data_IF_123978857192
#
_entry.id   IF_123978857192
#
_cell.length_a   1.000
_cell.length_b   1.000
_cell.length_c   1.000
_cell.angle_alpha   90.00
_cell.angle_beta   90.00
_cell.angle_gamma   90.00
#
_symmetry.space_group_name_H-M   'P 1'
#
loop_
_entity.id
_entity.type
_entity.pdbx_description
1 polymer ?
#
# COMPACT_ATOMS: atom_id res chain seq x y z
N UNK A 1 17.20 -5.68 7.23
CA UNK A 1 17.43 -6.84 7.91
C UNK A 1 15.93 -7.70 8.95
N UNK A 2 14.83 -7.88 9.06
CA UNK A 2 13.67 -7.73 9.68
C UNK A 2 13.79 -7.87 11.38
N UNK A 3 14.04 -5.89 11.32
CA UNK A 3 13.81 -5.45 12.73
C UNK A 3 12.90 -6.12 13.82
N UNK A 4 11.83 -7.21 13.12
CA UNK A 4 10.86 -8.10 13.89
C UNK A 4 11.19 -9.04 14.43
N UNK A 5 12.49 -9.33 13.80
CA UNK A 5 13.38 -10.49 14.84
C UNK A 5 13.67 -10.54 16.23
N UNK A 6 13.76 -9.39 17.05
CA UNK A 6 14.06 -8.88 17.71
C UNK A 6 12.64 -9.32 18.55
N UNK A 7 11.23 -10.01 17.71
CA UNK A 7 10.25 -9.93 19.04
C UNK A 7 9.58 -11.17 18.56
N UNK A 8 10.25 -12.84 18.73
CA UNK A 8 10.16 -13.75 17.90
C UNK A 8 8.33 -14.11 17.58
N UNK A 9 7.93 -13.70 18.79
CA UNK A 9 6.14 -13.78 18.89
C UNK A 9 5.22 -13.37 17.96
N UNK A 10 5.71 -12.21 18.37
CA UNK A 10 5.21 -11.06 17.60
C UNK A 10 5.51 -10.90 16.15
N UNK A 11 6.77 -11.17 15.08
CA UNK A 11 7.40 -11.53 14.28
C UNK A 11 6.32 -12.82 13.58
N UNK A 12 6.56 -13.88 14.62
CA UNK A 12 5.75 -15.22 13.87
C UNK A 12 3.85 -14.85 13.62
N UNK A 13 3.32 -13.88 14.40
CA UNK A 13 1.62 -14.01 14.20
C UNK A 13 1.33 -12.96 13.18
N UNK A 14 2.65 -11.97 12.94
CA UNK A 14 2.48 -10.96 12.17
C UNK A 14 2.82 -11.84 10.35
N UNK A 15 3.68 -12.29 10.56
CA UNK A 15 3.56 -13.47 9.24
C UNK A 15 2.71 -14.03 8.30
N UNK A 16 1.72 -14.88 9.49
CA UNK A 16 1.12 -15.14 9.49
C UNK A 16 -0.11 -14.08 8.70
N UNK A 17 -0.18 -13.48 9.04
CA UNK A 17 -1.41 -12.30 8.28
C UNK A 17 -0.63 -11.61 7.22
N UNK A 18 0.91 -11.57 7.24
CA UNK A 18 1.18 -11.10 5.91
C UNK A 18 1.19 -12.10 4.74
N UNK A 19 1.49 -13.27 5.20
CA UNK A 19 1.06 -14.66 4.23
C UNK A 19 -0.26 -14.90 3.81
N UNK A 20 -1.53 -14.20 4.22
CA UNK A 20 -2.70 -14.43 4.00
C UNK A 20 -3.30 -13.15 2.94
N UNK A 21 -2.65 -12.05 3.54
CA UNK A 21 -2.57 -10.81 2.63
C UNK A 21 -2.26 -10.75 1.44
N UNK A 22 -0.93 -11.44 1.23
CA UNK A 22 0.03 -11.20 -0.06
C UNK A 22 -0.51 -12.27 -1.18
N UNK A 23 -0.66 -13.69 -0.16
CA UNK A 23 -0.81 -15.03 -1.24
C UNK A 23 -2.09 -15.61 -1.29
N UNK A 24 -2.64 -15.40 -0.08
CA UNK A 24 -4.27 -16.30 -0.13
C UNK A 24 -5.65 -15.44 -0.50
N UNK A 25 -5.45 -13.92 0.10
CA UNK A 25 -6.63 -13.17 -0.84
C UNK A 25 -6.85 -13.19 -2.26
N UNK A 26 -8.09 -12.95 -2.57
CA UNK A 26 -8.01 -13.08 -3.78
C UNK A 26 -8.81 -11.68 -4.90
N UNK A 27 -8.36 -10.75 -4.39
CA UNK A 27 -8.01 -9.43 -5.04
C UNK A 27 -7.28 -9.28 -5.59
N UNK A 28 -7.55 -9.01 -7.23
CA UNK A 28 -6.44 -8.70 -7.80
C UNK A 28 -5.29 -8.12 -8.00
N UNK A 29 -3.73 -8.57 -8.48
CA UNK A 29 -2.70 -8.22 -7.68
C UNK A 29 -1.97 -6.91 -8.05
N UNK A 30 -3.05 -6.09 -9.63
CA UNK A 30 -2.99 -4.90 -9.50
C UNK A 30 -3.72 -3.82 -8.25
N UNK A 31 -4.59 -4.20 -7.75
CA UNK A 31 -4.95 -3.39 -6.58
C UNK A 31 -4.31 -3.87 -5.46
N UNK A 32 -3.52 -5.00 -4.94
CA UNK A 32 -2.86 -5.15 -3.90
C UNK A 32 -1.86 -4.28 -4.33
N UNK A 33 -1.16 -4.48 -4.93
CA UNK A 33 0.13 -3.32 -4.73
C UNK A 33 -0.35 -1.78 -5.15
N UNK A 34 -1.33 -1.48 -6.01
CA UNK A 34 -2.07 -0.29 -5.39
C UNK A 34 -2.08 0.21 -3.99
N UNK A 35 -3.05 -0.40 -3.83
CA UNK A 35 -2.93 -0.30 -2.20
C UNK A 35 -1.63 0.16 -1.42
N UNK A 36 -1.11 -0.79 -1.50
CA UNK A 36 0.52 -0.85 -0.97
C UNK A 36 1.33 0.15 -1.30
N UNK A 37 1.50 0.84 -2.13
CA UNK A 37 2.10 1.86 -3.00
C UNK A 37 1.58 3.15 -2.43
N UNK A 38 0.19 3.12 -2.40
CA UNK A 38 -0.73 4.12 -1.57
C UNK A 38 -0.44 4.55 -0.32
N UNK A 39 -0.22 3.49 0.66
CA UNK A 39 0.10 3.27 1.89
C UNK A 39 1.27 3.79 2.12
N UNK A 40 2.51 3.00 0.94
CA UNK A 40 4.18 4.00 0.90
C UNK A 40 3.89 4.87 1.29
N UNK A 41 3.39 5.92 0.12
CA UNK A 41 3.89 7.36 -0.16
C UNK A 41 2.84 7.90 1.39
N UNK A 42 1.53 7.30 1.78
CA UNK A 42 1.08 8.41 2.88
C UNK A 42 2.13 8.10 3.73
N UNK A 43 2.63 7.03 3.80
CA UNK A 43 3.58 6.73 5.30
C UNK A 43 5.16 7.58 4.96
N UNK A 44 5.22 8.01 3.69
CA UNK A 44 6.92 8.58 3.50
C UNK A 44 8.04 7.62 3.24
N UNK A 45 7.55 6.12 3.19
CA UNK A 45 8.10 5.10 3.42
C UNK A 45 9.04 4.54 2.08
N UNK A 46 9.65 5.27 2.16
CA UNK A 46 11.51 5.17 0.83
C UNK A 46 11.31 3.39 0.58
N UNK A 47 11.35 2.63 1.32
CA UNK A 47 11.83 1.33 1.32
C UNK A 47 10.77 0.52 0.58
N UNK A 48 9.10 0.63 1.45
CA UNK A 48 8.43 0.13 1.17
C UNK A 48 8.03 0.43 -0.57
N UNK A 49 7.85 1.78 -0.92
CA UNK A 49 8.19 2.70 -1.83
C UNK A 49 8.62 1.74 -3.13
N UNK A 50 10.05 1.69 -2.88
CA UNK A 50 10.89 1.27 -3.74
C UNK A 50 10.48 -0.25 -4.20
N UNK A 51 10.43 -1.27 -2.99
CA UNK A 51 9.73 -2.43 -3.11
C UNK A 51 8.75 -2.91 -3.90
N UNK A 52 7.83 -2.26 -3.82
CA UNK A 52 5.95 -2.07 -4.43
C UNK A 52 5.75 -1.60 -5.31
N UNK A 53 6.90 -0.69 -5.74
CA UNK A 53 7.04 0.04 -7.64
C UNK A 53 7.05 -0.67 -8.65
N UNK A 54 7.61 -1.27 -8.36
CA UNK A 54 8.59 -3.03 -9.81
C UNK A 54 7.34 -4.12 -9.60
N UNK A 55 6.81 -4.09 -8.44
CA UNK A 55 5.49 -5.23 -8.96
C UNK A 55 4.21 -4.32 -9.13
N UNK A 56 3.99 -3.12 -8.82
CA UNK A 56 2.56 -2.61 -9.31
C UNK A 56 2.76 -2.55 -11.18
N UNK A 57 3.70 -1.92 -11.57
CA UNK A 57 3.95 -2.04 -12.82
C UNK A 57 3.67 -3.19 -13.81
N UNK A 58 4.73 -3.97 -13.12
CA UNK A 58 4.29 -5.20 -13.79
C UNK A 58 3.24 -5.87 -13.88
N UNK A 59 2.13 -5.75 -12.61
CA UNK A 59 0.69 -6.44 -12.68
C UNK A 59 -0.21 -5.12 -12.99
N UNK A 60 0.34 -4.40 -14.24
CA UNK A 60 -0.28 -3.43 -14.84
C UNK A 60 -0.87 -2.02 -14.19
N UNK A 61 -0.54 -1.66 -13.27
CA UNK A 61 -0.46 0.07 -12.52
C UNK A 61 -0.08 0.91 -13.87
N UNK A 62 -1.04 1.48 -14.19
CA UNK A 62 -0.07 2.67 -15.04
C UNK A 62 1.21 3.36 -14.42
N UNK A 63 2.22 3.68 -15.35
CA UNK A 63 3.06 4.85 -14.70
C UNK A 63 2.64 6.17 -14.11
N UNK A 64 1.88 6.71 -15.13
CA UNK A 64 1.43 8.49 -14.95
C UNK A 64 0.22 8.33 -13.64
N UNK A 65 0.14 6.94 -13.30
CA UNK A 65 -0.70 6.48 -11.75
C UNK A 65 0.32 6.84 -10.80
N UNK A 66 1.10 5.77 -10.99
CA UNK A 66 2.58 6.06 -9.40
C UNK A 66 3.13 6.78 -9.58
N UNK A 67 3.42 7.77 -10.30
CA UNK A 67 4.13 9.33 -10.44
C UNK A 67 2.99 10.20 -10.05
N UNK A 68 1.86 10.08 -10.25
CA UNK A 68 0.84 11.27 -9.51
C UNK A 68 0.82 10.48 -7.85
N UNK A 69 0.87 9.69 -7.47
CA UNK A 69 0.85 9.23 -6.38
C UNK A 69 1.92 9.45 -5.46
N UNK A 70 3.34 9.21 -5.97
CA UNK A 70 4.67 9.82 -5.69
C UNK A 70 4.73 11.43 -5.23
N UNK A 71 4.35 11.90 -6.71
CA UNK A 71 4.30 13.76 -6.64
C UNK A 71 3.24 14.27 -6.02
N UNK A 72 2.62 13.43 -5.62
CA UNK A 72 1.39 13.98 -5.06
C UNK A 72 0.73 14.96 -5.77
N UNK A 73 0.83 14.86 -6.89
CA UNK A 73 0.04 15.48 -8.17
C UNK A 73 -1.47 15.01 -8.35
N UNK A 74 -2.52 15.66 -9.25
CA UNK A 74 -3.65 15.46 -9.96
C UNK A 74 -3.46 13.93 -10.40
N UNK A 75 -4.41 13.32 -10.05
CA UNK A 75 -4.29 11.61 -10.18
C UNK A 75 -4.98 11.58 -11.98
N UNK A 76 -4.62 10.76 -12.53
CA UNK A 76 -5.21 10.69 -13.98
C UNK A 76 -6.20 9.81 -14.33
N UNK A 77 -6.86 9.53 -15.32
CA UNK A 77 -7.69 8.83 -15.48
C UNK A 77 -7.68 7.21 -15.50
N UNK A 78 -8.15 6.48 -14.52
CA UNK A 78 -7.72 5.27 -14.19
C UNK A 78 -8.75 4.44 -14.22
N UNK A 79 -8.95 2.93 -13.82
CA UNK A 79 -10.28 2.15 -14.04
C UNK A 79 -10.79 2.73 -12.48
N UNK A 80 -12.18 2.11 -12.49
CA UNK A 80 -12.53 2.04 -11.44
C UNK A 80 -12.87 1.79 -9.77
N UNK A 81 -11.84 0.33 -9.93
CA UNK A 81 -11.54 -0.24 -8.81
C UNK A 81 -10.32 0.57 -8.01
N UNK A 82 -9.27 0.64 -9.67
CA UNK A 82 -8.17 2.06 -9.11
C UNK A 82 -8.84 3.14 -8.07
N UNK A 83 -9.62 3.78 -8.73
CA UNK A 83 -9.85 5.28 -8.12
C UNK A 83 -10.52 4.32 -6.67
N UNK A 84 -11.27 3.81 -6.37
CA UNK A 84 -11.77 3.22 -5.31
C UNK A 84 -10.84 2.98 -4.49
N UNK A 85 -9.66 2.69 -4.77
CA UNK A 85 -8.55 1.95 -3.30
C UNK A 85 -7.64 3.20 -3.47
N UNK A 86 -7.46 3.72 -4.34
CA UNK A 86 -6.55 5.33 -4.22
C UNK A 86 -7.29 6.23 -3.53
N UNK A 87 -8.53 6.56 -3.40
CA UNK A 87 -9.57 7.23 -3.12
C UNK A 87 -9.57 6.72 -1.49
N UNK A 88 -10.01 5.80 -0.92
CA UNK A 88 -10.13 5.27 0.17
C UNK A 88 -8.97 5.69 0.73
N UNK A 89 -7.55 5.29 0.50
CA UNK A 89 -6.59 5.21 0.99
C UNK A 89 -5.99 6.69 1.52
N UNK A 90 -5.96 7.63 0.62
CA UNK A 90 -5.65 8.90 0.38
C UNK A 90 -6.64 9.74 1.13
N UNK A 91 -8.48 9.40 1.43
CA UNK A 91 -9.11 10.08 2.40
C UNK A 91 -9.03 9.29 4.00
N UNK A 92 -8.55 8.21 4.40
CA UNK A 92 -8.53 7.29 5.37
C UNK A 92 -7.01 7.85 5.65
N UNK A 93 -5.86 8.22 5.20
CA UNK A 93 -4.15 8.65 5.66
C UNK A 93 -4.42 10.06 6.18
N UNK A 94 -5.08 10.96 5.55
CA UNK A 94 -5.22 12.09 5.36
C UNK A 94 -6.58 12.97 6.43
N UNK A 95 -7.38 12.76 6.71
CA UNK A 95 -8.53 12.51 7.28
C UNK A 95 -8.92 11.62 8.75
N UNK A 96 -8.13 10.40 8.72
CA UNK A 96 -8.61 9.39 9.41
C UNK A 96 -9.61 8.86 9.51
N UNK A 97 -10.56 9.02 8.63
CA UNK A 97 -11.88 8.42 8.34
C UNK A 97 -11.79 8.73 6.41
N UNK A 98 -12.87 7.65 6.37
CA UNK A 98 -13.53 7.55 4.65
C UNK A 98 -14.99 8.15 4.91
N UNK A 99 -14.82 8.93 3.65
CA UNK A 99 -16.29 9.62 3.59
C UNK A 99 -17.52 8.57 3.18
N UNK A 100 -18.39 8.60 3.35
CA UNK A 100 -19.95 7.59 2.72
C UNK A 100 -19.48 7.32 2.01
N UNK A 101 -19.75 8.45 0.62
CA UNK A 101 -19.57 8.30 -0.86
C UNK A 101 -18.27 7.29 -1.01
N UNK A 102 -16.80 8.05 -0.57
CA UNK A 102 -15.81 7.24 -1.27
C UNK A 102 -16.04 5.29 -0.53
N UNK A 103 -16.83 5.20 0.67
CA UNK A 103 -16.17 3.79 1.36
C UNK A 103 -17.47 2.93 0.71
N UNK A 104 -18.54 3.76 -0.01
CA UNK A 104 -19.68 3.35 -0.35
C UNK A 104 -19.07 2.51 -2.43
N UNK A 105 -18.42 3.45 -2.90
CA UNK A 105 -17.75 3.26 -3.92
C UNK A 105 -16.92 2.14 -3.64
N UNK A 106 -16.01 2.35 -3.04
CA UNK A 106 -15.29 0.92 -2.88
C UNK A 106 -15.89 -0.49 -2.17
N UNK A 107 -16.67 -0.49 -1.33
CA UNK A 107 -17.80 -1.50 -0.85
C UNK A 107 -18.30 -1.96 -2.44
N UNK A 108 -18.69 -1.04 -3.47
CA UNK A 108 -19.65 -1.75 -4.65
C UNK A 108 -18.34 -2.34 -5.34
N UNK A 109 -17.00 -1.80 -5.71
CA UNK A 109 -15.97 -2.75 -6.18
C UNK A 109 -15.63 -3.96 -5.83
N UNK A 110 -15.34 -4.12 -4.30
CA UNK A 110 -14.63 -4.93 -3.98
C UNK A 110 -15.95 -5.95 -3.16
N UNK A 111 -16.65 -5.54 -2.41
CA UNK A 111 -17.21 -6.30 -1.49
C UNK A 111 -17.08 -6.20 -0.33
N UNK A 112 -17.71 -6.51 0.98
CA UNK A 112 -17.41 -6.35 2.05
C UNK A 112 -16.20 -7.06 2.37
N UNK A 113 -16.16 -8.50 2.37
CA UNK A 113 -14.81 -9.23 2.82
C UNK A 113 -13.49 -8.77 2.09
N UNK A 114 -13.32 -8.43 0.93
CA UNK A 114 -11.99 -7.79 0.31
C UNK A 114 -11.87 -6.33 0.34
N UNK A 115 -13.09 -5.56 0.81
CA UNK A 115 -13.02 -3.98 1.99
C UNK A 115 -12.18 -4.15 2.95
N UNK A 116 -12.44 -5.46 3.93
CA UNK A 116 -11.54 -5.35 5.00
C UNK A 116 -10.35 -6.25 4.87
N UNK A 117 -10.05 -6.95 3.81
CA UNK A 117 -8.67 -7.56 3.57
C UNK A 117 -7.98 -6.22 2.74
N UNK A 118 -8.43 -5.58 2.17
CA UNK A 118 -7.56 -4.41 1.80
C UNK A 118 -7.05 -3.20 2.77
N UNK A 119 -8.40 -2.98 3.64
CA UNK A 119 -8.34 -2.03 4.72
C UNK A 119 -7.11 -2.79 5.62
N UNK A 120 -7.41 -3.89 6.25
CA UNK A 120 -5.88 -4.65 6.48
C UNK A 120 -4.75 -4.66 6.30
N UNK A 121 -4.70 -4.65 4.60
CA UNK A 121 -3.04 -4.79 4.22
C UNK A 121 -2.97 -3.52 4.21
N UNK A 122 -3.61 -2.33 3.89
CA UNK A 122 -3.20 -0.84 4.30
C UNK A 122 -2.57 -0.73 5.26
N UNK A 123 -3.24 -1.28 6.57
CA UNK A 123 -2.93 -0.76 7.88
C UNK A 123 -1.98 -1.81 8.28
N UNK A 124 -1.68 -2.99 7.54
CA UNK A 124 -0.52 -3.61 7.91
C UNK A 124 0.88 -2.81 7.08
N UNK A 125 0.66 -2.50 6.32
CA UNK A 125 1.72 -1.45 5.53
C UNK A 125 2.23 -0.36 6.14
N UNK A 126 1.15 0.05 6.79
CA UNK A 126 1.48 0.79 7.72
C UNK A 126 2.27 0.66 8.82
N UNK A 127 2.20 -0.04 9.51
CA UNK A 127 2.67 -0.93 10.73
C UNK A 127 4.16 -1.40 9.80
N UNK A 128 4.54 -1.90 8.94
CA UNK A 128 5.37 -2.22 8.35
C UNK A 128 6.57 -0.76 7.92
N UNK A 129 5.73 0.64 7.54
CA UNK A 129 6.11 1.81 7.80
C UNK A 129 6.75 2.71 8.86
N UNK A 130 5.94 1.92 9.87
CA UNK A 130 6.50 2.73 11.40
C UNK A 130 8.26 1.65 11.26
N UNK A 131 8.01 0.50 11.24
CA UNK A 131 9.44 -0.13 11.61
C UNK A 131 10.31 0.20 11.26
N UNK A 132 10.22 0.75 9.36
CA UNK A 132 11.30 1.02 8.46
C UNK A 132 11.22 2.61 8.31
N UNK A 133 10.89 3.56 8.82
CA UNK A 133 10.91 4.52 9.27
C UNK A 133 12.02 5.05 10.31
N UNK A 134 11.03 4.34 11.61
CA UNK A 134 11.48 4.66 12.94
C UNK A 134 12.86 3.99 13.14
N UNK A 135 13.29 3.15 12.09
CA UNK A 135 14.74 2.49 12.55
C UNK A 135 15.40 2.19 11.22
N UNK A 136 15.44 3.64 10.41
CA UNK A 136 16.19 4.15 9.49
C UNK A 136 16.78 2.99 8.84
N UNK A 137 15.80 2.20 7.96
CA UNK A 137 15.90 0.73 7.38
C UNK A 137 16.91 1.74 5.90
N UNK A 138 17.95 1.12 5.67
CA UNK A 138 18.03 1.51 4.44
C UNK A 138 18.21 0.65 3.39
N UNK A 139 17.95 1.39 2.42
CA UNK A 139 17.35 0.72 0.88
C UNK A 139 18.81 -0.05 0.47
N UNK A 140 18.40 -1.05 -0.06
CA UNK A 140 19.29 -2.51 -1.11
C UNK A 140 20.12 -0.89 -2.12
N UNK A 141 22.11 -1.77 -2.49
CA UNK A 141 22.04 -0.64 -2.99
C UNK A 141 21.89 -0.63 -4.57
N UNK A 142 20.74 -1.70 -5.09
CA UNK A 142 20.40 -1.68 -6.43
C UNK A 142 19.19 -1.08 -6.89
N UNK A 143 18.73 0.11 -6.10
CA UNK A 143 17.40 0.75 -6.06
C UNK A 143 17.08 1.09 -7.80
N UNK A 144 16.31 1.10 -8.12
CA UNK A 144 16.10 0.89 -9.54
C UNK A 144 14.57 1.77 -9.67
N UNK A 145 13.99 2.39 -8.49
CA UNK A 145 12.83 3.33 -8.77
C UNK A 145 13.72 4.76 -8.18
N UNK A 146 12.99 5.64 -8.92
CA UNK A 146 13.18 6.97 -8.02
C UNK A 146 12.48 7.58 -6.95
N UNK A 147 12.84 7.68 -6.04
CA UNK A 147 12.68 8.27 -4.57
C UNK A 147 11.44 8.58 -4.26
N UNK A 148 11.39 9.01 -3.38
CA UNK A 148 9.98 9.63 -2.76
C UNK A 148 10.38 11.05 -2.64
N UNK A 149 9.72 11.74 -3.07
CA UNK A 149 10.36 13.93 -2.64
C UNK A 149 9.83 13.88 -1.55
N UNK A 150 10.32 13.62 -0.17
CA UNK A 150 10.38 13.88 1.10
C UNK A 150 11.10 14.73 1.88
#
# INVERSE_FOLDING_TARGET
GSFTINSPEMAKRRNHLTSYLRYETQFPKRILELAIITTARAMDCQYVWNAHVTPARKEGVADALIDAIRDRKPLPEMASDERAIVNYGNEFFKDHKVSQVTFDEALKQFGAQHLVELTTLMGHYAQTSFYLNAFEAELPDDVTEKLLPV
#
